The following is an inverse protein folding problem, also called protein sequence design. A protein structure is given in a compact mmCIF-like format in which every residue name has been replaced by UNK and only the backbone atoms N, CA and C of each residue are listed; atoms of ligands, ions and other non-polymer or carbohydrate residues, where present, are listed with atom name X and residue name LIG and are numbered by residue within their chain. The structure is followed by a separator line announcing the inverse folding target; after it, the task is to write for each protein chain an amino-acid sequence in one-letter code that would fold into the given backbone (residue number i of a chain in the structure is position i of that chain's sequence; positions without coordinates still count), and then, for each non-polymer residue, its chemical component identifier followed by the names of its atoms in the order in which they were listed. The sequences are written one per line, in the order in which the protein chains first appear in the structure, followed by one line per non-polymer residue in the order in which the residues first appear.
data_IF_586678877195
#
_entry.id   IF_586678877195
#
_cell.length_a   1.000
_cell.length_b   1.000
_cell.length_c   1.000
_cell.angle_alpha   90.00
_cell.angle_beta   90.00
_cell.angle_gamma   90.00
#
_symmetry.space_group_name_H-M   'P 1'
#
loop_
_entity.id
_entity.type
_entity.pdbx_description
1 polymer ?
#
# COMPACT_ATOMS: atom_id res chain seq x y z
N UNK A 1 -6.21 5.74 8.40
CA UNK A 1 -7.08 4.50 7.05
C UNK A 1 -6.13 2.89 7.82
N UNK A 2 -6.94 2.27 8.45
CA UNK A 2 -6.49 0.87 8.68
C UNK A 2 -6.95 -0.16 7.95
N UNK A 3 -6.02 -1.39 7.22
CA UNK A 3 -6.40 -2.09 6.31
C UNK A 3 -6.47 -3.27 7.52
N UNK A 4 -7.38 -4.02 7.05
CA UNK A 4 -8.04 -4.99 7.82
C UNK A 4 -7.80 -6.62 7.58
N UNK A 5 -7.40 -7.44 8.59
CA UNK A 5 -7.04 -8.63 8.22
C UNK A 5 -7.84 -9.44 6.98
N UNK A 6 -9.15 -9.31 7.13
CA UNK A 6 -10.08 -9.67 6.53
C UNK A 6 -9.96 -9.44 4.99
N UNK A 7 -9.69 -8.07 4.86
CA UNK A 7 -8.91 -7.92 2.91
C UNK A 7 -7.49 -8.32 2.56
N UNK A 8 -6.70 -8.67 3.78
CA UNK A 8 -5.03 -8.61 3.27
C UNK A 8 -5.28 -10.12 3.00
N UNK A 9 -6.31 -11.68 4.07
CA UNK A 9 -6.41 -12.35 3.48
C UNK A 9 -7.24 -12.74 2.17
N UNK A 10 -7.98 -11.71 1.72
CA UNK A 10 -8.61 -11.76 0.52
C UNK A 10 -7.86 -11.55 -0.76
N UNK A 11 -7.06 -10.87 0.16
CA UNK A 11 -5.75 -10.48 -0.92
C UNK A 11 -4.69 -11.30 -1.56
N UNK A 12 -4.80 -12.09 -0.52
CA UNK A 12 -3.26 -12.93 -0.29
C UNK A 12 -4.13 -14.02 -1.04
N UNK A 13 -5.56 -14.77 -0.73
CA UNK A 13 -6.46 -15.64 -1.66
C UNK A 13 -5.94 -15.45 -3.38
N UNK A 14 -6.61 -14.47 -3.60
CA UNK A 14 -6.78 -13.75 -5.03
C UNK A 14 -5.00 -13.78 -6.06
N UNK A 15 -4.30 -13.67 -5.14
CA UNK A 15 -2.72 -13.82 -5.37
C UNK A 15 -2.21 -15.16 -5.60
N UNK A 16 -2.75 -16.02 -4.78
CA UNK A 16 -1.84 -17.42 -4.01
C UNK A 16 -0.70 -17.15 -4.07
N UNK A 17 -1.02 -16.02 -2.89
CA UNK A 17 0.51 -16.06 -1.75
C UNK A 17 0.77 -16.63 -0.34
N UNK A 18 1.10 -17.32 -0.18
CA UNK A 18 1.20 -18.12 1.03
C UNK A 18 2.72 -17.76 1.59
N UNK A 19 3.29 -16.99 1.66
CA UNK A 19 4.28 -16.33 2.05
C UNK A 19 3.67 -15.95 3.59
N UNK A 20 4.38 -16.13 4.79
CA UNK A 20 3.64 -16.21 6.42
C UNK A 20 4.73 -14.84 6.46
N UNK A 21 5.12 -14.19 5.55
CA UNK A 21 5.86 -12.91 6.42
C UNK A 21 4.42 -11.45 6.21
N UNK A 22 3.65 -12.08 5.07
CA UNK A 22 1.86 -10.86 5.32
C UNK A 22 1.42 -11.49 6.30
N UNK A 23 1.51 -12.37 7.40
CA UNK A 23 0.10 -12.12 8.46
C UNK A 23 0.51 -10.95 9.62
N UNK A 24 1.65 -9.98 9.48
CA UNK A 24 1.54 -8.97 9.89
C UNK A 24 1.88 -7.92 9.43
N UNK A 25 2.52 -7.92 8.11
CA UNK A 25 3.37 -7.01 7.24
C UNK A 25 2.08 -6.59 6.06
N UNK A 26 1.57 -5.73 5.83
CA UNK A 26 0.86 -5.76 4.64
C UNK A 26 1.09 -5.77 3.21
N UNK A 27 0.80 -6.69 2.62
CA UNK A 27 1.37 -6.03 0.62
C UNK A 27 1.38 -4.98 -0.16
N UNK A 28 2.62 -4.76 -0.19
CA UNK A 28 2.56 -3.32 -0.88
C UNK A 28 1.88 -3.42 -2.21
N UNK A 29 1.81 -3.96 -3.28
CA UNK A 29 0.41 -4.36 -4.15
C UNK A 29 -0.99 -4.01 -3.77
N UNK A 30 -1.30 -4.56 -2.56
CA UNK A 30 -2.73 -4.21 -1.99
C UNK A 30 -2.30 -2.47 -1.37
N UNK A 31 -1.75 -2.07 -0.89
CA UNK A 31 -1.63 -0.75 -0.49
C UNK A 31 -1.99 0.06 -1.56
N UNK A 32 -0.89 -0.30 -2.79
CA UNK A 32 -0.90 0.93 -4.36
C UNK A 32 -2.52 0.64 -4.73
N UNK A 33 -3.22 -0.36 -4.83
CA UNK A 33 -4.37 -0.43 -4.92
C UNK A 33 -5.31 0.21 -4.35
N UNK A 34 -5.21 -0.11 -3.22
CA UNK A 34 -5.85 1.07 -2.01
C UNK A 34 -5.68 2.23 -2.69
N UNK A 35 -4.37 3.08 -2.85
CA UNK A 35 -4.54 4.19 -3.05
C UNK A 35 -4.71 4.58 -4.08
N UNK A 36 -4.62 3.82 -5.49
CA UNK A 36 -5.35 3.86 -6.16
C UNK A 36 -6.89 4.20 -6.14
N UNK A 37 -7.97 3.55 -5.99
CA UNK A 37 -9.05 3.85 -5.56
C UNK A 37 -8.99 4.75 -4.87
N UNK A 38 -8.41 4.79 -3.21
CA UNK A 38 -8.99 6.24 -2.15
C UNK A 38 -8.97 7.67 -3.13
N UNK A 39 -7.58 7.75 -4.23
CA UNK A 39 -7.48 8.93 -5.02
C UNK A 39 -8.16 9.37 -6.38
N UNK A 40 -8.45 8.11 -6.36
CA UNK A 40 -9.61 7.90 -8.06
C UNK A 40 -8.34 8.14 -9.08
N UNK A 41 -7.12 7.31 -8.76
CA UNK A 41 -6.02 7.10 -9.82
C UNK A 41 -5.92 6.09 -10.80
N UNK A 42 -5.76 6.56 -12.27
CA UNK A 42 -5.62 5.49 -12.75
C UNK A 42 -4.35 5.23 -13.81
N UNK A 43 -3.20 4.71 -13.01
CA UNK A 43 -2.56 4.69 -13.52
C UNK A 43 -1.92 3.36 -14.43
N UNK A 44 -1.88 3.38 -15.63
CA UNK A 44 -1.35 2.25 -16.74
C UNK A 44 -0.03 1.03 -15.83
N UNK A 45 0.72 2.07 -15.61
CA UNK A 45 2.65 1.49 -15.29
C UNK A 45 3.05 2.47 -14.13
N UNK A 46 3.58 2.06 -13.66
CA UNK A 46 3.75 2.76 -12.09
C UNK A 46 4.78 1.50 -11.54
N UNK A 47 5.63 1.88 -10.28
CA UNK A 47 6.68 1.26 -9.26
C UNK A 47 6.60 1.56 -8.10
N UNK A 48 7.05 1.06 -7.38
CA UNK A 48 6.56 0.97 -6.15
C UNK A 48 8.34 1.19 -5.23
N UNK A 49 8.81 2.28 -4.43
CA UNK A 49 9.78 2.38 -3.81
C UNK A 49 9.21 2.36 -2.26
N UNK A 50 9.84 0.82 -2.28
CA UNK A 50 9.61 0.81 -0.56
C UNK A 50 10.73 0.99 0.31
N UNK A 51 10.22 1.70 1.47
CA UNK A 51 11.30 2.29 2.45
C UNK A 51 11.07 1.49 4.05
N UNK A 52 9.67 1.37 4.67
CA UNK A 52 9.48 0.81 5.60
C UNK A 52 8.24 0.06 5.42
N UNK A 53 7.90 -1.09 6.05
CA UNK A 53 7.34 -2.52 6.15
C UNK A 53 5.87 -1.36 6.81
N UNK A 54 4.37 -2.00 6.23
CA UNK A 54 3.38 -1.33 6.58
C UNK A 54 3.01 -2.38 7.06
N UNK A 55 2.36 -2.51 8.93
CA UNK A 55 2.05 -3.40 9.88
C UNK A 55 0.74 -2.95 9.51
N UNK A 56 -0.15 -3.99 10.09
CA UNK A 56 -1.29 -4.07 10.24
C UNK A 56 -1.85 -2.97 11.21
N UNK A 57 -1.41 -2.75 11.88
CA UNK A 57 -1.79 -1.49 12.70
C UNK A 57 -1.79 -0.21 12.37
N UNK A 58 -0.87 -0.24 11.62
CA UNK A 58 -0.36 1.10 10.56
C UNK A 58 -1.87 1.95 10.55
N UNK A 59 -2.20 2.95 10.90
CA UNK A 59 -2.85 4.37 10.32
C UNK A 59 -2.23 4.58 9.38
N UNK A 60 -2.41 4.47 8.14
CA UNK A 60 -1.72 5.24 7.03
C UNK A 60 -2.93 5.98 6.33
N UNK A 61 -1.93 6.83 5.70
CA UNK A 61 -2.35 7.81 4.51
C UNK A 61 -2.22 8.31 3.19
N UNK A 62 -2.75 8.29 2.41
CA UNK A 62 -2.56 8.35 0.91
C UNK A 62 -2.22 10.02 0.51
N UNK A 63 -1.13 9.95 0.19
CA UNK A 63 -0.89 12.03 -0.17
C UNK A 63 -0.37 11.66 -1.72
N UNK A 64 -0.99 12.66 -2.49
CA UNK A 64 -0.87 12.66 -4.25
C UNK A 64 0.03 13.90 -4.03
N UNK A 65 1.47 13.71 -4.28
CA UNK A 65 2.57 14.82 -4.01
C UNK A 65 2.21 15.68 -5.11
N UNK A 66 2.14 14.98 -6.63
CA UNK A 66 2.10 15.50 -7.92
C UNK A 66 1.71 14.83 -8.91
N UNK A 67 1.35 15.11 -9.88
CA UNK A 67 0.70 13.70 -10.90
C UNK A 67 1.86 12.65 -11.38
N UNK A 68 3.05 12.32 -10.71
CA UNK A 68 3.23 11.08 -10.59
C UNK A 68 4.14 10.74 -9.78
N UNK A 69 3.66 10.95 -8.56
CA UNK A 69 4.03 10.26 -7.13
C UNK A 69 3.17 10.56 -6.20
N UNK A 70 2.92 9.15 -5.53
CA UNK A 70 1.65 8.87 -3.99
C UNK A 70 2.77 9.31 -3.61
N UNK A 71 2.51 9.20 -2.22
CA UNK A 71 3.37 9.21 -0.75
C UNK A 71 2.11 8.09 0.16
N UNK A 72 2.51 6.89 0.44
CA UNK A 72 1.57 6.24 1.80
C UNK A 72 2.58 6.20 2.86
N UNK A 73 1.90 6.82 4.04
CA UNK A 73 2.73 7.48 5.01
C UNK A 73 2.37 6.96 6.13
N UNK A 74 2.62 6.62 7.66
CA UNK A 74 2.04 6.51 8.69
C UNK A 74 2.41 8.06 9.61
N UNK A 75 1.29 8.13 10.39
CA UNK A 75 1.78 9.64 11.53
C UNK A 75 2.86 9.00 12.80
N UNK A 76 3.04 8.19 12.71
CA UNK A 76 4.40 7.93 13.71
C UNK A 76 5.38 7.67 12.88
N UNK A 77 5.39 7.49 11.88
CA UNK A 77 6.83 6.74 10.93
C UNK A 77 7.36 7.47 10.00
N UNK A 78 6.50 8.43 9.86
CA UNK A 78 6.60 9.27 7.85
C UNK A 78 5.79 8.36 7.07
N UNK A 79 6.75 8.02 6.19
CA UNK A 79 6.34 7.40 4.56
C UNK A 79 6.98 6.15 5.01
N UNK A 80 6.22 5.36 4.27
CA UNK A 80 6.29 4.72 4.59
C UNK A 80 6.77 2.87 2.63
N UNK A 81 6.22 4.08 1.57
CA UNK A 81 6.30 3.67 -0.28
C UNK A 81 6.17 4.68 -0.10
N UNK A 82 6.43 4.95 -1.53
CA UNK A 82 6.36 5.86 -2.39
C UNK A 82 5.84 5.17 -3.68
N UNK A 83 4.81 5.49 -4.56
CA UNK A 83 4.27 4.84 -6.29
C UNK A 83 4.92 6.27 -7.31
N UNK A 84 5.42 5.63 -8.00
CA UNK A 84 5.97 6.91 -9.01
C UNK A 84 5.62 5.97 -10.54
N UNK A 85 4.56 7.16 -10.99
CA UNK A 85 4.23 7.02 -12.09
C UNK A 85 5.41 6.51 -13.18
N UNK A 86 5.42 5.91 -14.33
CA UNK A 86 6.39 6.07 -15.31
C UNK A 86 6.09 6.35 -16.39
#
# INVERSE_FOLDING_TARGET
MKISNELIETYLSLVNDKNPVHNEIVPGQLVCEIAFSELNIHWDNYKIKYLRPIDIHDDIRFFEENETKIKVSNNLDGVKLVILRI
#
